data_IF_849766603803
#
_entry.id   IF_849766603803
#
_cell.length_a   1.000
_cell.length_b   1.000
_cell.length_c   1.000
_cell.angle_alpha   90.00
_cell.angle_beta   90.00
_cell.angle_gamma   90.00
#
_symmetry.space_group_name_H-M   'P 1'
#
loop_
_entity.id
_entity.type
_entity.pdbx_description
1 polymer ?
#
# COMPACT_ATOMS: atom_id res chain seq x y z
N UNK A 1 -15.02 1.46 -30.49
CA UNK A 1 -14.21 0.55 -29.44
C UNK A 1 -13.06 0.67 -29.88
N UNK A 2 -11.81 1.62 -29.91
CA UNK A 2 -10.55 1.17 -30.44
C UNK A 2 -9.78 0.41 -29.81
N UNK A 3 -9.81 -0.94 -30.14
CA UNK A 3 -8.43 -1.94 -29.81
C UNK A 3 -7.05 -1.30 -29.53
N UNK A 4 -6.12 -0.52 -28.40
CA UNK A 4 -4.91 -0.50 -28.34
C UNK A 4 -4.14 -1.69 -28.60
N UNK A 5 -3.50 -1.10 -30.38
CA UNK A 5 -2.97 -2.44 -30.85
C UNK A 5 -1.28 -1.97 -30.06
N UNK A 6 -0.47 -3.09 -29.72
CA UNK A 6 0.59 -3.21 -29.12
C UNK A 6 1.46 -2.38 -30.15
N UNK A 7 2.96 -1.89 -29.83
CA UNK A 7 3.37 -1.43 -30.90
C UNK A 7 3.47 -0.08 -31.95
N UNK A 8 2.51 1.14 -31.08
CA UNK A 8 2.39 2.10 -31.53
C UNK A 8 3.71 3.16 -31.16
N UNK A 9 4.15 3.73 -32.24
CA UNK A 9 4.37 4.78 -31.33
C UNK A 9 3.75 5.32 -30.58
N UNK A 10 5.15 6.20 -29.27
CA UNK A 10 4.58 7.39 -28.75
C UNK A 10 3.72 8.42 -28.95
N UNK A 11 4.52 9.01 -29.93
CA UNK A 11 3.29 9.88 -30.86
C UNK A 11 2.14 9.65 -31.17
N UNK A 12 1.76 8.16 -31.32
CA UNK A 12 0.05 8.39 -31.69
C UNK A 12 -0.84 7.74 -31.08
N UNK A 13 -0.34 7.98 -29.70
CA UNK A 13 -0.95 8.06 -28.24
C UNK A 13 -1.83 9.32 -28.30
N UNK A 14 -3.16 9.53 -27.52
CA UNK A 14 -3.71 10.99 -27.21
C UNK A 14 -2.34 11.31 -25.98
N UNK A 15 -2.43 12.27 -26.02
CA UNK A 15 -1.57 12.91 -24.71
C UNK A 15 -1.99 13.04 -23.72
N UNK A 16 -0.79 11.86 -23.23
CA UNK A 16 -0.99 11.56 -21.42
C UNK A 16 -1.61 12.53 -20.89
N UNK A 17 -1.70 13.73 -20.95
CA UNK A 17 -1.78 15.30 -20.34
C UNK A 17 -2.97 14.93 -20.41
N UNK A 18 -3.77 15.10 -21.36
CA UNK A 18 -5.09 14.94 -21.22
C UNK A 18 -6.30 14.03 -21.04
N UNK A 19 -5.36 12.65 -20.57
CA UNK A 19 -5.97 11.53 -19.82
C UNK A 19 -5.81 11.97 -18.50
N UNK A 20 -4.86 12.59 -17.79
CA UNK A 20 -4.15 12.66 -16.42
C UNK A 20 -5.04 13.75 -15.98
N UNK A 21 -5.80 15.19 -16.77
CA UNK A 21 -6.07 15.90 -16.76
C UNK A 21 -8.00 15.57 -16.45
N UNK A 22 -8.29 14.59 -17.25
CA UNK A 22 -9.81 13.95 -17.02
C UNK A 22 -9.62 13.27 -15.58
N UNK A 23 -8.64 11.81 -15.76
CA UNK A 23 -8.63 11.75 -14.34
C UNK A 23 -8.42 11.80 -13.07
N UNK A 24 -7.71 13.21 -12.99
CA UNK A 24 -7.82 14.61 -11.74
C UNK A 24 -8.86 15.07 -11.84
N UNK A 25 -9.17 15.44 -12.32
CA UNK A 25 -10.96 15.94 -12.60
C UNK A 25 -12.33 15.49 -12.13
N UNK A 26 -12.60 13.91 -12.75
CA UNK A 26 -13.55 13.70 -12.51
C UNK A 26 -13.52 12.42 -11.95
N UNK A 27 -12.05 11.24 -12.02
CA UNK A 27 -11.75 10.16 -11.03
C UNK A 27 -11.44 10.40 -9.54
N UNK A 28 -11.50 11.30 -8.81
CA UNK A 28 -11.55 11.89 -7.60
C UNK A 28 -12.13 12.54 -6.70
N UNK A 29 -12.34 12.48 -5.50
CA UNK A 29 -13.70 13.28 -5.03
C UNK A 29 -12.98 14.72 -4.74
N UNK A 30 -14.18 15.34 -4.64
CA UNK A 30 -13.74 16.88 -4.61
C UNK A 30 -14.47 17.18 -3.11
N UNK A 31 -13.78 18.13 -2.10
CA UNK A 31 -13.89 18.75 -1.27
C UNK A 31 -13.53 20.63 -1.47
N UNK A 32 -14.57 21.23 -1.04
CA UNK A 32 -14.23 22.62 -1.43
C UNK A 32 -13.91 23.03 0.17
N UNK A 33 -13.00 23.58 0.60
CA UNK A 33 -12.25 24.16 2.17
C UNK A 33 -12.22 25.56 2.01
N UNK A 34 -12.93 26.24 3.23
CA UNK A 34 -13.08 26.88 3.49
C UNK A 34 -12.94 28.12 3.26
N UNK A 35 -11.50 28.20 2.85
CA UNK A 35 -10.12 29.12 1.94
C UNK A 35 -10.54 28.81 0.54
N UNK A 36 -11.53 28.66 0.01
CA UNK A 36 -12.33 28.28 -1.40
C UNK A 36 -10.75 27.31 -2.05
N UNK A 37 -10.15 26.77 -2.12
CA UNK A 37 -9.61 25.72 -2.49
C UNK A 37 -10.14 24.57 -2.63
N UNK A 38 -9.82 23.77 -3.48
CA UNK A 38 -10.52 22.04 -3.93
C UNK A 38 -9.49 21.29 -3.67
N UNK A 39 -10.12 20.88 -1.95
CA UNK A 39 -9.31 19.23 -2.02
C UNK A 39 -9.68 17.88 -2.56
N UNK A 40 -8.61 17.30 -3.22
CA UNK A 40 -8.60 16.30 -3.83
C UNK A 40 -8.67 15.22 -2.35
N UNK A 41 -9.76 14.51 -1.83
CA UNK A 41 -9.65 13.74 -0.92
C UNK A 41 -8.53 12.01 -1.60
N UNK A 42 -7.17 11.87 -0.77
CA UNK A 42 -6.78 11.09 -1.23
C UNK A 42 -6.22 10.22 -2.45
N UNK A 43 -6.12 11.15 -3.15
CA UNK A 43 -5.97 11.75 -4.69
C UNK A 43 -4.39 11.23 -5.14
N UNK A 44 -3.45 11.08 -4.19
CA UNK A 44 -1.78 10.40 -4.02
C UNK A 44 -1.97 9.03 -3.55
N UNK A 45 -3.18 8.50 -2.76
CA UNK A 45 -2.99 7.26 -2.57
C UNK A 45 -3.95 6.32 -3.65
N UNK A 46 -4.50 6.89 -4.04
CA UNK A 46 -5.42 6.23 -4.91
C UNK A 46 -4.56 5.97 -6.56
N UNK A 47 -3.70 7.13 -6.60
CA UNK A 47 -2.81 7.17 -7.99
C UNK A 47 -1.84 6.13 -7.73
N UNK A 48 -0.92 6.13 -6.55
CA UNK A 48 -0.20 5.23 -6.58
C UNK A 48 -0.83 3.82 -6.33
N UNK A 49 -1.54 3.72 -6.00
CA UNK A 49 -2.48 2.56 -6.36
C UNK A 49 -2.55 1.59 -6.86
N UNK A 50 -3.22 2.64 -7.94
CA UNK A 50 -4.13 2.13 -9.26
C UNK A 50 -2.50 2.00 -10.60
N UNK A 51 -1.14 2.87 -10.29
CA UNK A 51 -0.35 2.59 -10.83
C UNK A 51 0.62 1.29 -10.77
N UNK A 52 0.75 1.33 -9.28
CA UNK A 52 1.05 -0.03 -8.85
C UNK A 52 0.63 -1.35 -9.60
N UNK A 53 -0.89 -1.56 -9.78
CA UNK A 53 -1.11 -2.60 -10.57
C UNK A 53 -0.85 -2.22 -11.91
N UNK A 54 -1.10 -1.23 -12.56
CA UNK A 54 -0.70 -0.96 -14.17
C UNK A 54 0.46 -1.99 -14.28
N UNK A 55 1.46 -1.20 -13.43
CA UNK A 55 3.06 -1.50 -13.56
C UNK A 55 2.98 -3.45 -13.41
N UNK A 56 2.49 -3.76 -12.60
CA UNK A 56 2.05 -5.20 -11.89
C UNK A 56 2.01 -6.29 -13.25
N UNK A 57 0.59 -5.54 -13.88
CA UNK A 57 0.03 -6.18 -15.06
C UNK A 57 0.96 -5.95 -16.17
N UNK A 58 1.80 -5.19 -16.46
CA UNK A 58 2.52 -4.85 -17.91
C UNK A 58 3.70 -5.28 -17.77
N UNK A 59 4.25 -5.09 -15.96
CA UNK A 59 5.68 -5.22 -16.66
C UNK A 59 6.20 -6.62 -15.42
N UNK A 60 5.18 -7.84 -15.02
CA UNK A 60 5.24 -8.64 -14.26
C UNK A 60 6.52 -10.02 -15.18
N UNK A 61 7.00 -9.88 -16.19
CA UNK A 61 8.25 -10.76 -16.60
C UNK A 61 9.57 -9.87 -15.88
N UNK A 62 9.56 -9.03 -16.03
CA UNK A 62 11.08 -8.33 -15.67
C UNK A 62 10.23 -7.23 -13.94
N UNK A 63 9.54 -7.69 -13.34
CA UNK A 63 9.33 -6.88 -11.86
C UNK A 63 9.08 -7.95 -11.15
N UNK A 64 9.56 -8.92 -9.86
CA UNK A 64 9.23 -9.50 -9.02
C UNK A 64 8.22 -9.10 -8.06
N UNK A 65 8.33 -8.05 -6.97
CA UNK A 65 7.90 -7.40 -6.32
C UNK A 65 7.75 -6.02 -6.40
N UNK A 66 6.47 -5.34 -5.71
CA UNK A 66 6.39 -3.67 -6.14
C UNK A 66 6.07 -3.79 -4.45
N UNK A 67 6.90 -3.07 -3.95
CA UNK A 67 7.47 -2.84 -2.26
C UNK A 67 6.50 -1.05 -2.31
N UNK A 68 5.20 -0.86 -1.56
CA UNK A 68 4.62 0.47 -1.35
C UNK A 68 5.31 0.99 0.19
N UNK A 69 5.84 1.98 0.34
CA UNK A 69 6.17 2.25 1.62
C UNK A 69 5.05 3.46 1.65
N UNK A 70 4.14 3.11 2.63
CA UNK A 70 3.39 4.07 3.47
C UNK A 70 2.71 4.19 4.71
N UNK A 71 2.62 4.98 5.60
CA UNK A 71 1.81 5.16 6.61
C UNK A 71 0.84 5.13 6.93
N UNK A 72 -0.34 5.17 5.64
CA UNK A 72 -1.76 5.86 5.69
C UNK A 72 -2.31 4.61 4.93
N UNK A 73 -3.11 4.15 6.32
CA UNK A 73 -4.21 2.81 6.08
C UNK A 73 -5.11 2.97 4.69
N UNK A 74 -4.81 4.28 4.04
CA UNK A 74 -5.94 4.01 3.32
C UNK A 74 -5.19 3.66 2.15
N UNK A 75 -3.89 3.96 1.83
CA UNK A 75 -3.33 3.31 0.86
C UNK A 75 -3.70 1.53 0.94
N UNK A 76 -3.48 1.10 1.94
CA UNK A 76 -3.95 -0.67 2.16
C UNK A 76 -5.24 -0.43 1.58
N UNK A 77 -5.95 -0.18 1.85
CA UNK A 77 -7.48 -0.51 0.94
C UNK A 77 -7.32 0.30 -0.07
N UNK A 78 -7.02 0.86 -0.98
CA UNK A 78 -7.18 1.50 -2.26
C UNK A 78 -6.75 0.55 -2.70
N UNK A 79 -5.29 -0.56 -2.95
CA UNK A 79 -4.83 -1.46 -3.07
C UNK A 79 -5.23 -2.91 -3.21
N UNK A 80 -6.15 -2.82 -1.85
CA UNK A 80 -6.93 -4.39 -1.98
C UNK A 80 -8.26 -4.29 -2.98
N UNK A 81 -8.74 -2.70 -3.09
CA UNK A 81 -10.02 -2.49 -3.86
C UNK A 81 -9.40 -2.39 -5.19
N UNK A 82 -8.64 -2.03 -5.71
CA UNK A 82 -8.23 -1.96 -7.01
C UNK A 82 -7.60 -3.14 -7.38
N UNK A 83 -7.10 -4.27 -6.50
CA UNK A 83 -6.63 -5.36 -6.96
C UNK A 83 -8.49 -6.09 -7.38
N UNK A 84 -9.76 -5.91 -6.72
CA UNK A 84 -10.65 -6.70 -6.86
C UNK A 84 -11.79 -6.10 -8.11
N UNK A 85 -11.22 -4.73 -8.78
CA UNK A 85 -11.59 -4.21 -9.75
C UNK A 85 -11.51 -4.10 -10.61
N UNK A 86 -10.05 -4.55 -10.89
CA UNK A 86 -8.84 -5.07 -11.85
C UNK A 86 -9.43 -6.35 -12.16
N UNK A 87 -9.28 -7.46 -11.27
CA UNK A 87 -9.52 -8.70 -11.37
C UNK A 87 -10.63 -8.81 -12.24
N UNK A 88 -11.78 -8.64 -11.56
CA UNK A 88 -13.11 -8.41 -12.09
C UNK A 88 -12.88 -7.80 -13.63
N UNK A 89 -12.06 -6.75 -14.72
CA UNK A 89 -12.54 -6.53 -16.01
C UNK A 89 -11.85 -7.56 -16.59
N UNK A 90 -12.53 -8.38 -17.71
CA UNK A 90 -11.87 -8.72 -18.69
C UNK A 90 -10.48 -8.92 -19.37
N UNK A 91 -10.11 -7.60 -19.33
CA UNK A 91 -8.89 -7.23 -19.92
C UNK A 91 -7.63 -7.76 -19.38
N UNK A 92 -7.81 -8.01 -18.00
CA UNK A 92 -6.69 -8.25 -16.95
C UNK A 92 -7.21 -9.53 -15.89
N UNK A 93 -8.06 -9.88 -16.04
CA UNK A 93 -8.70 -10.91 -15.80
C UNK A 93 -8.15 -12.73 -16.27
N UNK A 94 -7.90 -13.42 -15.47
CA UNK A 94 -6.78 -14.08 -15.49
C UNK A 94 -4.91 -13.88 -16.15
N UNK A 95 -4.26 -12.65 -16.45
CA UNK A 95 -3.67 -12.37 -15.99
C UNK A 95 -2.44 -12.25 -15.24
N UNK A 96 -1.47 -12.40 -15.55
CA UNK A 96 -0.02 -13.07 -14.55
C UNK A 96 -0.19 -11.45 -14.08
N UNK A 97 0.04 -11.18 -12.55
CA UNK A 97 0.54 -9.76 -12.14
C UNK A 97 1.56 -10.47 -11.24
N UNK A 98 2.56 -8.91 -10.75
CA UNK A 98 3.58 -9.31 -9.53
C UNK A 98 3.16 -9.07 -8.39
N UNK A 99 3.59 -9.41 -7.70
CA UNK A 99 3.23 -8.95 -6.41
C UNK A 99 3.00 -7.56 -5.45
N UNK A 100 1.98 -7.22 -4.83
CA UNK A 100 2.40 -5.70 -4.26
C UNK A 100 2.41 -6.14 -2.79
N UNK A 101 3.14 -5.43 -2.16
CA UNK A 101 3.62 -5.66 -0.73
C UNK A 101 4.00 -4.47 0.15
N UNK A 102 3.74 -3.95 1.25
CA UNK A 102 3.80 -3.14 1.60
C UNK A 102 4.82 -2.63 3.16
N UNK A 103 5.07 -1.55 3.16
CA UNK A 103 6.24 -1.21 4.48
C UNK A 103 5.71 -0.37 5.20
N UNK A 104 4.72 -0.31 6.57
CA UNK A 104 4.46 0.58 7.19
C UNK A 104 5.73 0.85 7.91
N UNK A 105 5.33 2.44 8.55
CA UNK A 105 6.53 2.45 9.58
C UNK A 105 6.69 1.75 10.90
N UNK A 106 4.99 0.87 11.46
CA UNK A 106 5.26 -0.40 11.98
C UNK A 106 6.26 -1.20 11.71
N UNK A 107 6.20 -1.95 10.37
CA UNK A 107 6.61 -2.67 9.73
C UNK A 107 7.73 -2.24 9.52
N UNK A 108 8.47 -1.31 9.39
CA UNK A 108 10.02 -1.03 9.51
C UNK A 108 10.85 -0.85 11.15
N UNK A 109 10.27 -0.37 12.13
CA UNK A 109 10.23 -0.31 13.16
C UNK A 109 10.86 -1.83 14.11
N UNK A 110 9.45 -2.37 13.28
CA UNK A 110 9.63 -4.52 13.54
C UNK A 110 11.02 -5.05 12.71
N UNK A 111 10.88 -4.62 11.53
CA UNK A 111 11.97 -4.95 10.93
C UNK A 111 13.46 -4.93 11.60
N UNK A 112 13.55 -3.39 11.45
CA UNK A 112 14.95 -2.94 12.27
C UNK A 112 15.65 -3.27 13.72
N UNK A 113 14.34 -3.46 14.68
CA UNK A 113 14.48 -4.31 15.40
C UNK A 113 15.16 -5.82 15.64
N UNK A 114 14.58 -6.70 14.54
CA UNK A 114 15.22 -7.76 14.25
C UNK A 114 16.30 -8.04 13.59
N UNK A 115 16.65 -6.70 12.50
CA UNK A 115 17.82 -6.74 11.96
C UNK A 115 19.15 -6.18 13.25
N UNK A 116 18.85 -5.56 14.43
CA UNK A 116 19.65 -4.99 15.51
C UNK A 116 20.34 -3.79 14.71
N UNK A 117 19.58 -3.31 14.48
CA UNK A 117 19.84 -1.61 13.58
C UNK A 117 19.20 -0.69 14.96
N UNK A 118 18.53 -1.23 15.51
CA UNK A 118 17.93 -0.68 16.98
C UNK A 118 18.73 -0.80 17.99
N UNK A 119 19.69 -0.34 18.91
CA UNK A 119 19.74 -0.88 19.83
C UNK A 119 18.42 -1.35 21.35
N UNK A 120 18.85 -2.52 21.84
CA UNK A 120 17.64 -3.26 22.24
C UNK A 120 17.83 -2.74 23.81
N UNK A 121 18.44 -1.63 24.38
CA UNK A 121 18.26 -0.74 25.15
C UNK A 121 17.74 0.56 25.40
N UNK A 122 17.72 0.79 24.22
CA UNK A 122 16.54 2.18 23.99
C UNK A 122 15.64 1.84 22.78
N UNK A 123 15.02 0.80 22.75
CA UNK A 123 14.00 1.14 21.56
C UNK A 123 12.83 1.30 22.28
N UNK A 124 12.69 1.32 23.71
CA UNK A 124 11.60 1.99 24.55
C UNK A 124 11.23 3.59 24.26
N UNK A 125 12.74 3.99 23.97
CA UNK A 125 12.84 5.35 24.25
C UNK A 125 12.34 5.78 22.32
N UNK A 126 12.69 4.92 21.82
CA UNK A 126 12.87 5.05 20.55
C UNK A 126 11.28 4.78 19.76
N UNK A 127 10.83 3.94 20.30
CA UNK A 127 9.20 3.86 20.08
C UNK A 127 8.51 4.85 20.84
N UNK A 128 8.81 5.24 21.69
CA UNK A 128 8.06 6.74 22.16
C UNK A 128 8.34 7.55 21.45
N UNK A 129 9.43 8.18 21.07
CA UNK A 129 9.62 9.09 20.14
C UNK A 129 8.93 9.17 18.58
N UNK A 130 8.79 8.06 18.25
CA UNK A 130 8.46 7.97 16.62
C UNK A 130 7.18 7.35 16.23
N UNK A 131 6.74 6.67 17.30
CA UNK A 131 5.37 5.74 17.17
C UNK A 131 4.35 6.43 18.26
N UNK A 132 2.99 6.71 17.46
CA UNK A 132 1.76 6.90 18.34
C UNK A 132 1.11 5.86 18.08
N UNK A 133 0.32 6.04 19.05
CA UNK A 133 -1.11 4.51 19.25
C UNK A 133 -2.11 4.39 17.86
N UNK A 134 -1.49 3.43 17.06
CA UNK A 134 -2.20 3.03 16.06
C UNK A 134 -2.80 1.86 15.71
N UNK A 135 -3.95 2.05 14.84
CA UNK A 135 -4.29 0.11 14.29
C UNK A 135 -3.15 -0.04 13.35
N UNK A 136 -3.03 -1.40 13.95
CA UNK A 136 -2.20 -2.26 13.16
C UNK A 136 -2.74 -3.72 13.01
N UNK A 137 -2.35 -4.04 11.49
CA UNK A 137 -2.72 -5.19 10.68
C UNK A 137 -1.83 -6.11 10.75
N UNK A 138 -2.04 -7.56 11.33
CA UNK A 138 -0.78 -8.47 11.40
C UNK A 138 -1.30 -9.76 11.71
N UNK A 139 -0.64 -10.96 10.80
CA UNK A 139 -0.58 -12.43 11.58
C UNK A 139 -0.31 -12.63 12.62
N UNK A 140 -0.65 -13.62 13.68
CA UNK A 140 -0.20 -14.33 14.53
C UNK A 140 -0.37 -16.09 14.62
N UNK A 141 1.09 -16.78 14.06
CA UNK A 141 1.24 -18.09 14.17
C UNK A 141 0.37 -18.73 15.48
N UNK A 142 -0.04 -19.80 15.39
CA UNK A 142 -0.62 -20.25 16.57
C UNK A 142 0.15 -21.88 16.67
N UNK A 143 -0.14 -22.20 18.09
CA UNK A 143 0.53 -23.93 18.14
C UNK A 143 0.42 -24.85 17.27
N UNK A 144 -0.87 -25.03 16.73
CA UNK A 144 -1.58 -25.79 15.57
C UNK A 144 -0.80 -25.22 14.58
N UNK A 145 0.09 -24.02 14.57
CA UNK A 145 0.62 -23.97 13.09
C UNK A 145 -0.80 -23.07 12.70
N UNK A 146 -1.44 -22.62 13.10
CA UNK A 146 -2.70 -22.13 12.14
C UNK A 146 -2.75 -20.04 12.38
N UNK A 147 -2.94 -19.96 11.13
CA UNK A 147 -2.24 -18.40 11.30
C UNK A 147 -4.26 -17.68 11.10
N UNK A 148 -4.12 -16.75 12.86
CA UNK A 148 -4.98 -15.80 12.75
C UNK A 148 -4.74 -14.42 12.13
N UNK A 149 -5.19 -13.77 11.48
CA UNK A 149 -5.27 -12.50 11.23
C UNK A 149 -6.28 -11.91 12.50
N UNK A 150 -5.25 -10.71 12.53
CA UNK A 150 -5.85 -9.30 13.84
C UNK A 150 -5.57 -7.87 13.01
N UNK A 151 -6.54 -6.62 13.47
CA UNK A 151 -6.56 -5.62 13.08
C UNK A 151 -7.17 -5.12 14.59
N UNK A 152 -6.25 -4.47 15.03
CA UNK A 152 -6.54 -4.17 16.12
C UNK A 152 -5.42 -2.62 17.34
N UNK A 153 -6.39 -1.34 17.67
CA UNK A 153 -5.26 -0.61 18.11
C UNK A 153 -4.24 -0.54 19.28
N UNK A 154 -3.17 -0.29 18.82
CA UNK A 154 -1.98 -0.87 19.79
C UNK A 154 -1.50 0.01 20.08
N UNK A 155 -1.42 0.34 21.24
CA UNK A 155 -0.08 1.25 21.83
C UNK A 155 1.15 0.93 22.12
N UNK A 156 2.37 1.71 22.34
CA UNK A 156 3.72 1.80 22.43
C UNK A 156 4.02 0.36 23.68
N UNK A 157 2.97 0.21 24.54
CA UNK A 157 3.73 -0.79 25.59
C UNK A 157 2.73 -2.36 24.81
N UNK A 158 1.93 -2.39 24.07
CA UNK A 158 1.99 -4.12 23.42
C UNK A 158 3.17 -3.60 22.23
N UNK A 159 2.79 -2.76 21.50
CA UNK A 159 3.54 -2.88 20.59
C UNK A 159 5.20 -3.18 20.90
N UNK A 160 5.42 -2.91 22.17
CA UNK A 160 7.33 -3.15 22.29
C UNK A 160 7.19 -4.35 22.91
N UNK A 161 5.63 -5.08 23.41
CA UNK A 161 6.10 -6.56 23.31
C UNK A 161 5.76 -7.31 22.45
N UNK A 162 4.73 -7.07 21.06
CA UNK A 162 4.65 -7.44 20.06
C UNK A 162 6.30 -7.60 18.76
N UNK A 163 7.49 -6.61 19.23
CA UNK A 163 8.54 -6.69 18.78
C UNK A 163 9.18 -7.71 19.15
N UNK A 164 8.93 -8.12 20.34
CA UNK A 164 9.55 -9.66 20.87
C UNK A 164 9.15 -11.03 20.51
N UNK A 165 7.92 -11.23 19.66
CA UNK A 165 7.23 -12.02 19.84
C UNK A 165 7.36 -12.60 18.24
N UNK A 166 7.81 -13.82 18.04
CA UNK A 166 8.72 -14.74 16.53
C UNK A 166 6.98 -15.13 16.10
N UNK A 167 6.16 -14.67 16.98
CA UNK A 167 5.10 -15.62 16.10
C UNK A 167 3.58 -14.93 15.77
N UNK A 168 4.86 -13.32 15.19
CA UNK A 168 3.77 -12.61 14.61
C UNK A 168 4.57 -12.23 13.63
N UNK A 169 3.55 -11.76 12.56
CA UNK A 169 4.23 -10.80 11.46
C UNK A 169 3.54 -9.64 10.82
N UNK A 170 4.00 -8.69 10.99
CA UNK A 170 2.98 -7.00 10.48
C UNK A 170 2.51 -7.42 8.84
N UNK A 171 1.34 -6.71 8.45
CA UNK A 171 1.06 -6.72 7.37
C UNK A 171 1.30 -5.30 7.07
N UNK A 172 0.39 -4.50 8.09
CA UNK A 172 0.21 -2.85 7.86
C UNK A 172 0.31 -2.23 9.01
#
# INVERSE_FOLDING_TARGET
>A
KKNIFKNRPVEDLDPYEEWLNIFYKEGLDQRKLSNGRIQRKNAGEISISVLSYILSYYYSESIDNITIFSSDRDTYEFISKAKEMLYGDERFKNRRNTSITFKSNDFLIYEWTRLGYINENNIDVFVDSYRQTRRIKFTRKKQDNSIEEQDKLIDNAAFLEMLKDSTIHLIF
#
